data_IF_437627111792
#
_entry.id   IF_437627111792
#
_cell.length_a   1.000
_cell.length_b   1.000
_cell.length_c   1.000
_cell.angle_alpha   90.00
_cell.angle_beta   90.00
_cell.angle_gamma   90.00
#
_symmetry.space_group_name_H-M   'P 1'
#
loop_
_entity.id
_entity.type
_entity.pdbx_description
1 polymer ?
#
# COMPACT_ATOMS: atom_id res chain seq x y z
N UNK A 1 2.03 -22.81 -25.69
CA UNK A 1 1.67 -22.76 -27.22
C UNK A 1 0.75 -21.70 -27.48
N UNK A 2 1.00 -21.43 -29.31
CA UNK A 2 0.60 -19.94 -29.82
C UNK A 2 -0.61 -20.63 -30.84
N UNK A 3 -1.50 -19.37 -30.81
CA UNK A 3 -3.07 -19.52 -32.12
C UNK A 3 -2.00 -19.12 -33.00
N UNK A 4 -2.66 -20.06 -34.72
CA UNK A 4 -2.34 -19.59 -35.86
C UNK A 4 -3.86 -20.37 -36.50
N UNK A 5 -4.58 -19.39 -36.76
CA UNK A 5 -5.93 -19.59 -37.62
C UNK A 5 -6.81 -20.34 -36.49
N UNK A 6 -7.44 -21.74 -36.59
CA UNK A 6 -8.27 -22.59 -35.36
C UNK A 6 -7.28 -23.40 -34.82
N UNK A 7 -6.40 -23.32 -34.85
CA UNK A 7 -5.09 -24.57 -34.07
C UNK A 7 -4.73 -23.73 -33.63
N UNK A 8 -3.59 -24.80 -32.34
CA UNK A 8 -2.87 -24.28 -31.46
C UNK A 8 -1.64 -25.04 -31.59
N UNK A 9 -0.60 -24.19 -31.78
CA UNK A 9 0.88 -24.96 -31.80
C UNK A 9 1.83 -24.86 -30.43
N UNK A 10 2.44 -26.07 -30.33
CA UNK A 10 3.18 -25.99 -29.10
C UNK A 10 4.13 -25.03 -29.50
N UNK A 11 4.80 -24.24 -28.24
CA UNK A 11 5.85 -23.35 -28.77
C UNK A 11 7.13 -24.82 -28.46
N UNK A 12 8.00 -24.64 -29.37
CA UNK A 12 9.01 -25.44 -28.80
C UNK A 12 10.29 -24.98 -28.38
N UNK A 13 10.79 -25.88 -27.21
CA UNK A 13 11.83 -25.15 -26.34
C UNK A 13 13.34 -24.64 -27.29
N UNK A 14 13.56 -23.33 -26.76
CA UNK A 14 14.54 -22.73 -27.33
C UNK A 14 15.90 -23.06 -26.51
N UNK A 15 17.23 -22.79 -26.94
CA UNK A 15 18.31 -22.84 -25.98
C UNK A 15 18.39 -21.83 -24.88
N UNK A 16 17.21 -21.12 -24.81
CA UNK A 16 17.13 -19.47 -23.60
C UNK A 16 16.18 -20.31 -22.12
N UNK A 17 15.54 -21.48 -22.71
CA UNK A 17 14.75 -22.52 -21.95
C UNK A 17 15.14 -23.38 -20.48
N UNK A 18 16.82 -23.30 -20.98
CA UNK A 18 17.85 -23.62 -19.89
C UNK A 18 18.70 -22.94 -19.46
N UNK A 19 18.45 -21.57 -19.45
CA UNK A 19 19.77 -20.62 -19.28
C UNK A 19 19.52 -20.66 -17.80
N UNK A 20 20.53 -20.60 -16.72
CA UNK A 20 20.27 -20.42 -15.52
C UNK A 20 20.93 -19.34 -14.88
N UNK A 21 20.40 -18.83 -13.58
CA UNK A 21 21.33 -17.07 -13.38
C UNK A 21 20.53 -15.97 -13.65
N UNK A 22 20.45 -15.58 -14.86
CA UNK A 22 19.46 -14.52 -14.62
C UNK A 22 18.45 -14.62 -14.82
N UNK A 23 17.55 -15.88 -15.00
CA UNK A 23 16.39 -16.47 -15.10
C UNK A 23 16.49 -17.98 -14.92
N UNK A 24 14.99 -18.35 -14.85
CA UNK A 24 14.75 -20.04 -14.38
C UNK A 24 14.31 -20.36 -13.03
N UNK A 25 13.70 -19.34 -12.54
CA UNK A 25 13.05 -19.56 -11.03
C UNK A 25 12.08 -20.01 -11.15
N UNK A 26 10.90 -20.88 -10.84
CA UNK A 26 9.73 -20.62 -10.95
C UNK A 26 8.75 -20.40 -9.20
N UNK A 27 7.97 -19.96 -9.17
CA UNK A 27 7.50 -19.64 -7.90
C UNK A 27 5.62 -19.44 -8.00
N UNK A 28 5.00 -19.44 -6.41
CA UNK A 28 3.47 -19.18 -6.51
C UNK A 28 3.72 -17.64 -5.48
N UNK A 29 2.28 -17.60 -5.06
CA UNK A 29 2.12 -16.26 -4.24
C UNK A 29 2.48 -16.71 -2.63
N UNK A 30 2.21 -17.36 -2.55
CA UNK A 30 2.96 -18.28 -1.07
C UNK A 30 4.61 -18.44 -0.56
N UNK A 31 5.37 -19.26 -1.90
CA UNK A 31 6.58 -18.81 -1.96
C UNK A 31 7.31 -17.22 -1.68
N UNK A 32 6.71 -16.42 -3.01
CA UNK A 32 6.98 -15.26 -3.00
C UNK A 32 6.38 -14.49 -1.37
N UNK A 33 5.63 -14.78 -0.82
CA UNK A 33 5.42 -13.80 0.33
C UNK A 33 6.73 -14.59 1.44
N UNK A 34 7.02 -15.74 1.85
CA UNK A 34 7.51 -16.66 2.14
C UNK A 34 8.99 -15.73 2.12
N UNK A 35 9.26 -15.74 1.16
CA UNK A 35 10.52 -15.01 0.51
C UNK A 35 10.63 -13.58 0.68
N UNK A 36 9.77 -12.90 0.74
CA UNK A 36 9.99 -11.46 1.17
C UNK A 36 9.88 -11.10 2.69
N UNK A 37 9.29 -12.30 3.44
CA UNK A 37 9.49 -12.53 4.52
C UNK A 37 11.00 -12.38 5.49
N UNK A 38 11.77 -13.60 4.55
CA UNK A 38 13.10 -13.71 4.69
C UNK A 38 14.09 -12.79 4.52
N UNK A 39 13.22 -11.66 3.69
CA UNK A 39 14.39 -10.33 3.50
C UNK A 39 14.17 -9.15 4.88
N UNK A 40 13.02 -9.43 5.54
CA UNK A 40 13.05 -8.04 6.78
C UNK A 40 13.83 -8.96 7.98
N UNK A 41 13.81 -10.34 8.02
CA UNK A 41 14.03 -10.72 8.84
C UNK A 41 15.51 -11.59 8.70
N UNK A 42 16.56 -11.46 7.71
CA UNK A 42 18.04 -11.76 7.51
C UNK A 42 17.94 -13.24 7.68
N UNK A 43 17.08 -13.63 7.63
CA UNK A 43 16.78 -15.78 7.40
C UNK A 43 17.39 -15.81 6.75
N UNK A 44 17.70 -15.88 5.43
CA UNK A 44 18.45 -16.84 4.79
C UNK A 44 19.64 -16.11 4.42
N UNK A 45 19.66 -14.74 4.22
CA UNK A 45 21.26 -13.99 4.05
C UNK A 45 21.60 -12.45 5.18
N UNK A 46 22.92 -12.62 5.44
CA UNK A 46 22.91 -11.50 6.65
C UNK A 46 22.74 -10.23 6.69
N UNK A 47 22.21 -9.43 6.80
CA UNK A 47 21.95 -7.87 6.88
C UNK A 47 22.97 -7.08 6.59
N UNK A 48 24.51 -7.15 6.33
CA UNK A 48 25.03 -7.04 5.84
C UNK A 48 25.06 -7.27 4.00
N UNK A 49 24.51 -8.44 3.81
CA UNK A 49 24.04 -8.94 2.26
C UNK A 49 22.93 -7.92 1.62
N UNK A 50 21.85 -7.95 2.79
CA UNK A 50 20.51 -6.92 2.28
C UNK A 50 21.13 -5.71 2.41
N UNK A 51 21.59 -4.82 2.99
CA UNK A 51 22.20 -3.32 2.60
C UNK A 51 22.68 -3.69 1.55
N UNK A 52 23.65 -4.69 1.05
CA UNK A 52 24.38 -4.12 -0.07
C UNK A 52 23.06 -4.41 -1.30
N UNK A 53 22.53 -5.53 -1.46
CA UNK A 53 21.50 -5.53 -2.17
C UNK A 53 20.76 -4.30 -2.47
N UNK A 54 20.45 -4.15 -1.32
CA UNK A 54 19.50 -2.82 -1.22
C UNK A 54 19.88 -1.53 -1.22
N UNK A 55 21.19 -1.00 -1.85
CA UNK A 55 21.56 0.09 -1.76
C UNK A 55 22.09 0.04 -3.08
N UNK A 56 22.56 1.26 -3.95
CA UNK A 56 22.48 1.95 -4.39
C UNK A 56 24.51 1.92 -4.81
N UNK A 57 24.69 1.89 -6.38
CA UNK A 57 25.93 1.68 -6.50
C UNK A 57 26.28 3.01 -6.87
N UNK A 58 28.03 3.36 -6.69
CA UNK A 58 28.51 4.46 -7.50
C UNK A 58 29.77 4.19 -8.47
N UNK A 59 29.86 4.49 -9.08
CA UNK A 59 30.53 4.16 -10.92
C UNK A 59 31.59 4.93 -10.53
N UNK A 60 32.85 4.77 -11.15
CA UNK A 60 34.05 5.51 -10.70
C UNK A 60 33.66 6.75 -11.90
N UNK A 61 33.51 7.83 -11.55
CA UNK A 61 33.49 8.95 -11.67
C UNK A 61 31.94 9.90 -11.57
N UNK A 62 31.39 9.13 -10.27
CA UNK A 62 30.58 9.88 -9.39
C UNK A 62 29.09 9.80 -9.62
N UNK A 63 28.69 9.01 -10.96
CA UNK A 63 27.37 8.79 -10.90
C UNK A 63 26.51 7.58 -10.27
N UNK A 64 25.84 7.61 -9.06
CA UNK A 64 25.16 7.04 -8.54
C UNK A 64 24.28 6.40 -9.43
N UNK A 65 24.13 5.15 -9.94
CA UNK A 65 23.38 4.01 -10.56
C UNK A 65 22.50 3.21 -9.17
N UNK A 66 21.02 3.46 -9.13
CA UNK A 66 19.92 3.07 -8.31
C UNK A 66 19.62 1.34 -8.68
N UNK A 67 20.57 0.80 -8.73
CA UNK A 67 20.53 -0.59 -8.48
C UNK A 67 21.87 -1.08 -7.36
N UNK A 68 21.07 -2.16 -6.59
CA UNK A 68 22.05 -3.08 -5.71
C UNK A 68 21.77 -4.24 -6.33
N UNK A 69 22.53 -5.30 -5.66
CA UNK A 69 22.68 -6.84 -6.03
C UNK A 69 21.01 -7.46 -6.45
N UNK A 70 20.49 -6.89 -7.70
CA UNK A 70 19.35 -7.42 -8.23
C UNK A 70 18.27 -6.87 -8.14
N UNK A 71 18.62 -5.91 -7.67
CA UNK A 71 17.40 -4.98 -7.46
C UNK A 71 17.29 -3.14 -7.94
N UNK A 72 16.74 -3.09 -8.48
CA UNK A 72 16.72 -1.33 -8.85
C UNK A 72 15.90 -1.01 -7.22
N UNK A 73 16.00 0.29 -7.14
CA UNK A 73 16.05 1.40 -6.28
C UNK A 73 15.43 2.26 -6.06
N UNK A 74 14.39 3.34 -6.04
CA UNK A 74 14.14 4.61 -6.38
C UNK A 74 13.22 5.21 -5.01
N UNK A 75 13.16 6.17 -4.93
CA UNK A 75 12.02 6.88 -3.97
C UNK A 75 10.76 6.68 -4.73
N UNK A 76 9.74 7.03 -3.43
CA UNK A 76 8.31 7.26 -4.29
C UNK A 76 8.34 8.46 -4.35
N UNK A 77 6.47 9.16 -3.93
CA UNK A 77 6.41 10.73 -3.53
C UNK A 77 6.37 10.68 -2.32
N UNK A 78 6.45 10.50 -1.34
CA UNK A 78 6.47 10.68 0.01
C UNK A 78 8.26 10.39 0.20
N UNK A 79 9.05 9.96 -0.50
CA UNK A 79 10.38 10.32 -0.15
C UNK A 79 10.86 8.44 0.39
N UNK A 80 9.82 7.63 0.36
CA UNK A 80 9.93 6.52 0.60
C UNK A 80 10.83 5.47 -0.16
N UNK A 81 11.38 4.74 0.21
CA UNK A 81 12.61 3.32 -0.57
C UNK A 81 11.34 2.63 -1.16
N UNK A 82 11.59 2.40 -2.26
CA UNK A 82 10.86 1.11 -2.95
C UNK A 82 12.33 0.50 -3.67
N UNK A 83 12.02 -0.59 -3.26
CA UNK A 83 12.66 -1.75 -3.41
C UNK A 83 12.23 -2.34 -4.78
N UNK A 84 12.71 -2.73 -6.15
CA UNK A 84 11.91 -3.55 -7.10
C UNK A 84 12.70 -4.55 -8.09
N UNK A 85 11.82 -4.91 -8.67
CA UNK A 85 12.75 -6.21 -9.66
C UNK A 85 11.58 -5.99 -10.86
N UNK A 86 11.53 -6.26 -11.89
CA UNK A 86 10.46 -6.83 -12.99
C UNK A 86 11.14 -8.02 -13.63
N UNK A 87 10.23 -9.34 -13.85
CA UNK A 87 10.75 -10.55 -14.42
C UNK A 87 9.84 -10.01 -15.89
N UNK A 88 10.79 -10.80 -16.99
CA UNK A 88 9.93 -10.77 -18.29
C UNK A 88 10.79 -12.14 -19.21
N UNK A 89 9.73 -13.17 -19.09
CA UNK A 89 10.27 -13.96 -19.96
C UNK A 89 9.08 -14.65 -20.94
N UNK A 90 9.38 -15.37 -21.71
CA UNK A 90 8.63 -15.68 -22.83
C UNK A 90 6.78 -16.27 -22.36
N UNK A 91 6.40 -14.97 -22.27
CA UNK A 91 4.72 -15.36 -22.01
C UNK A 91 4.36 -15.12 -20.31
N UNK A 92 5.30 -15.03 -20.10
CA UNK A 92 5.20 -14.53 -18.34
C UNK A 92 5.88 -13.17 -17.83
N UNK A 93 5.08 -12.40 -17.15
CA UNK A 93 5.57 -11.27 -16.13
C UNK A 93 5.53 -11.17 -14.61
N UNK A 94 6.38 -11.09 -14.16
CA UNK A 94 6.33 -10.10 -12.58
C UNK A 94 6.43 -8.94 -12.52
N UNK A 95 6.19 -8.80 -11.84
CA UNK A 95 6.24 -6.94 -10.96
C UNK A 95 6.10 -7.60 -9.43
N UNK A 96 7.97 -6.94 -9.13
CA UNK A 96 7.80 -7.07 -7.65
C UNK A 96 8.15 -5.14 -6.98
N UNK A 97 7.66 -5.13 -6.17
CA UNK A 97 7.54 -3.60 -5.41
C UNK A 97 7.24 -3.71 -3.93
N UNK A 98 8.30 -3.21 -3.05
CA UNK A 98 8.57 -3.66 -1.86
C UNK A 98 9.21 -2.33 -1.35
N UNK A 99 7.81 -1.69 -0.58
CA UNK A 99 7.77 -0.51 0.31
C UNK A 99 8.27 -0.44 1.63
N UNK A 100 9.53 -0.23 1.43
CA UNK A 100 10.00 -0.49 2.99
C UNK A 100 9.91 -0.10 4.24
N UNK A 101 9.85 1.57 4.21
CA UNK A 101 9.35 1.74 5.67
C UNK A 101 7.59 1.31 5.96
N UNK A 102 6.97 1.24 4.94
CA UNK A 102 5.36 0.63 4.82
C UNK A 102 5.14 -0.72 5.41
N UNK A 103 6.67 -1.52 5.67
CA UNK A 103 6.41 -2.65 5.65
C UNK A 103 5.51 -3.68 4.75
N UNK A 104 5.51 -3.11 3.56
CA UNK A 104 4.22 -3.44 2.61
C UNK A 104 4.75 -4.51 1.03
N UNK A 105 5.08 -4.96 0.42
CA UNK A 105 4.99 -5.52 -1.01
C UNK A 105 4.14 -5.99 -1.78
N UNK A 106 3.71 -5.77 -3.08
CA UNK A 106 2.97 -6.08 -3.85
C UNK A 106 3.40 -7.04 -5.15
N UNK A 107 3.06 -8.25 -5.45
CA UNK A 107 3.80 -8.95 -6.36
C UNK A 107 2.31 -8.69 -7.61
N UNK A 108 2.75 -8.67 -8.51
CA UNK A 108 1.54 -9.16 -9.91
C UNK A 108 2.52 -10.32 -10.95
N UNK A 109 2.02 -11.39 -10.52
CA UNK A 109 2.26 -12.42 -11.86
C UNK A 109 1.31 -12.51 -12.89
N UNK A 110 2.11 -12.25 -14.27
CA UNK A 110 1.17 -13.12 -15.06
C UNK A 110 1.90 -13.97 -16.00
N UNK A 111 0.36 -14.73 -16.91
CA UNK A 111 1.18 -15.64 -17.87
C UNK A 111 0.49 -15.24 -19.01
N UNK A 112 0.91 -13.83 -19.36
CA UNK A 112 0.69 -13.25 -20.61
C UNK A 112 1.83 -12.33 -21.08
N UNK A 113 2.38 -11.77 -22.44
CA UNK A 113 2.84 -11.28 -22.41
C UNK A 113 2.62 -9.29 -22.42
N UNK A 114 1.64 -8.93 -21.36
CA UNK A 114 0.52 -7.56 -21.09
C UNK A 114 1.45 -6.58 -20.19
N UNK A 115 1.68 -5.69 -21.03
CA UNK A 115 2.61 -4.48 -19.92
C UNK A 115 1.85 -3.75 -18.75
N UNK A 116 0.50 -4.19 -18.57
CA UNK A 116 -0.43 -3.67 -18.18
C UNK A 116 -0.02 -4.00 -16.47
N UNK A 117 0.22 -4.85 -16.35
CA UNK A 117 0.94 -5.33 -14.91
C UNK A 117 1.55 -4.55 -13.71
N UNK A 118 2.66 -3.79 -14.44
CA UNK A 118 3.13 -2.93 -13.62
C UNK A 118 2.69 -1.34 -13.35
N UNK A 119 1.05 -1.48 -14.32
CA UNK A 119 0.57 -0.62 -14.00
C UNK A 119 -0.55 -0.65 -12.74
N UNK A 120 -1.08 -2.36 -12.86
CA UNK A 120 -1.86 -2.56 -11.73
C UNK A 120 -1.19 -2.66 -10.35
N UNK A 121 0.22 -3.20 -10.35
CA UNK A 121 1.01 -2.98 -9.18
C UNK A 121 1.26 -1.59 -8.35
N UNK A 122 1.34 -0.84 -9.24
CA UNK A 122 1.25 0.62 -8.53
C UNK A 122 0.10 1.17 -8.24
N UNK A 123 -1.04 1.07 -8.96
CA UNK A 123 -2.25 1.17 -8.29
C UNK A 123 -2.79 0.52 -6.88
N UNK A 124 -2.16 -0.54 -6.99
CA UNK A 124 -3.04 -1.00 -5.92
C UNK A 124 -2.26 -0.56 -4.58
N UNK A 125 -0.84 -0.31 -4.83
CA UNK A 125 -0.08 0.50 -3.34
C UNK A 125 -1.28 1.57 -3.11
N UNK A 126 -1.67 2.53 -4.05
CA UNK A 126 -2.54 3.54 -4.06
C UNK A 126 -3.77 3.14 -3.19
N UNK A 127 -4.26 2.26 -3.40
CA UNK A 127 -5.58 1.56 -3.05
C UNK A 127 -5.02 0.69 -1.81
N UNK A 128 -4.35 0.66 -1.20
CA UNK A 128 -3.53 -0.34 0.07
C UNK A 128 -3.50 1.41 0.85
N UNK A 129 -2.82 2.18 0.56
CA UNK A 129 -2.94 3.45 1.37
C UNK A 129 -4.05 4.31 1.69
N UNK A 130 -5.50 3.96 0.39
CA UNK A 130 -6.74 4.17 0.34
C UNK A 130 -7.23 3.77 1.60
N UNK A 131 -6.77 2.37 1.57
CA UNK A 131 -7.79 1.59 2.50
C UNK A 131 -7.27 2.24 4.71
N UNK A 132 -6.46 2.50 4.76
CA UNK A 132 -5.54 2.78 5.92
C UNK A 132 -5.97 4.20 6.34
N UNK A 133 -6.19 5.31 5.54
CA UNK A 133 -7.01 6.74 5.83
C UNK A 133 -8.27 6.48 6.20
N UNK A 134 -8.93 5.51 5.01
CA UNK A 134 -10.07 6.37 4.47
C UNK A 134 -11.30 4.75 5.36
N UNK A 135 -11.01 3.58 5.44
CA UNK A 135 -11.92 2.26 5.91
C UNK A 135 -12.56 3.38 7.22
N UNK A 136 -12.07 3.43 8.14
CA UNK A 136 -12.86 3.65 9.64
C UNK A 136 -13.48 4.73 9.56
N UNK A 137 -12.95 5.84 9.01
CA UNK A 137 -13.47 7.62 8.50
C UNK A 137 -14.37 7.44 7.49
N UNK A 138 -14.57 6.48 6.79
CA UNK A 138 -15.49 6.33 5.68
C UNK A 138 -16.97 5.76 6.55
N UNK A 139 -16.34 4.62 7.17
CA UNK A 139 -17.38 4.18 7.93
C UNK A 139 -18.18 4.86 9.08
N UNK A 140 -17.69 5.98 10.15
CA UNK A 140 -18.35 6.86 11.01
C UNK A 140 -18.45 8.10 9.93
N UNK A 141 -18.62 8.38 9.14
CA UNK A 141 -18.90 9.36 8.18
C UNK A 141 -20.06 8.36 7.45
N UNK A 142 -20.55 7.15 7.32
CA UNK A 142 -21.37 6.64 6.64
C UNK A 142 -22.65 6.26 7.99
N UNK A 143 -22.23 5.94 8.96
CA UNK A 143 -22.74 5.52 10.83
C UNK A 143 -23.30 7.17 10.82
N UNK A 144 -23.22 7.92 10.65
CA UNK A 144 -23.35 9.65 11.19
C UNK A 144 -24.20 9.73 10.38
N UNK A 145 -24.14 9.45 9.23
CA UNK A 145 -25.58 10.02 8.03
C UNK A 145 -26.47 9.24 7.99
N UNK A 146 -26.31 8.08 8.11
CA UNK A 146 -27.61 6.77 8.50
C UNK A 146 -28.19 6.46 10.12
N UNK A 147 -27.55 6.98 11.21
CA UNK A 147 -27.76 6.93 12.25
C UNK A 147 -27.46 8.08 13.02
N UNK A 148 -26.89 9.21 12.74
CA UNK A 148 -26.28 10.14 13.49
C UNK A 148 -25.07 10.11 14.35
N UNK A 149 -24.75 11.69 14.72
CA UNK A 149 -23.58 11.77 15.48
C UNK A 149 -23.38 10.55 16.61
N UNK A 150 -24.14 10.36 17.44
CA UNK A 150 -23.84 9.49 18.81
C UNK A 150 -23.47 8.36 18.70
N UNK A 151 -24.56 7.32 17.46
CA UNK A 151 -24.17 6.19 16.93
C UNK A 151 -22.71 6.33 16.41
N UNK A 152 -22.05 7.16 15.43
CA UNK A 152 -20.65 7.72 15.20
C UNK A 152 -19.86 7.49 16.19
N UNK A 153 -19.99 8.12 17.48
CA UNK A 153 -19.07 8.48 18.40
C UNK A 153 -19.04 7.08 19.15
N UNK A 154 -19.90 6.60 19.50
CA UNK A 154 -20.21 5.27 20.25
C UNK A 154 -19.25 4.22 19.31
N UNK A 155 -19.46 4.06 17.69
CA UNK A 155 -18.71 3.41 17.23
C UNK A 155 -16.96 3.67 17.00
N UNK A 156 -16.64 5.00 16.94
CA UNK A 156 -15.29 5.63 17.25
C UNK A 156 -14.70 4.84 18.72
N UNK A 157 -15.76 4.94 19.67
CA UNK A 157 -15.10 4.84 21.03
C UNK A 157 -14.99 3.36 20.68
N UNK A 158 -15.43 2.53 20.18
CA UNK A 158 -15.07 1.04 20.01
C UNK A 158 -13.97 0.74 19.51
N UNK A 159 -13.76 1.36 18.18
CA UNK A 159 -12.41 1.67 17.11
C UNK A 159 -11.03 1.75 18.22
N UNK A 160 -11.18 2.64 19.13
CA UNK A 160 -9.79 3.10 19.74
C UNK A 160 -9.77 2.14 20.65
N UNK A 161 -10.36 1.11 21.06
CA UNK A 161 -10.01 0.11 21.92
C UNK A 161 -9.14 -1.24 21.79
N UNK A 162 -9.50 -1.43 20.05
CA UNK A 162 -8.58 -2.27 19.36
C UNK A 162 -7.57 -1.59 18.58
N UNK A 163 -7.69 0.07 18.41
CA UNK A 163 -6.54 0.50 17.60
C UNK A 163 -6.44 1.96 17.58
N UNK A 164 -5.20 1.43 19.72
CA UNK A 164 -5.07 2.80 19.77
C UNK A 164 -4.65 4.20 19.36
N UNK A 165 -3.79 3.55 18.00
CA UNK A 165 -3.49 5.01 17.37
C UNK A 165 -4.26 5.41 15.96
N UNK A 166 -5.35 4.67 16.05
CA UNK A 166 -6.47 5.19 15.40
C UNK A 166 -6.71 6.82 14.40
N UNK A 167 -6.34 7.47 13.54
CA UNK A 167 -6.37 8.77 13.29
C UNK A 167 -7.25 8.51 12.31
N UNK A 168 -8.51 9.70 12.80
CA UNK A 168 -9.28 10.25 12.06
C UNK A 168 -9.52 11.61 11.13
N UNK A 169 -9.33 11.33 9.95
CA UNK A 169 -9.52 12.16 8.60
C UNK A 169 -10.53 12.91 9.16
N UNK A 170 -10.22 13.91 9.84
CA UNK A 170 -11.32 14.98 10.31
C UNK A 170 -11.76 16.28 9.10
N UNK A 171 -10.55 15.98 8.26
CA UNK A 171 -10.15 17.25 6.40
C UNK A 171 -11.66 16.94 5.55
N UNK A 172 -11.42 15.28 5.42
CA UNK A 172 -12.89 14.60 5.26
C UNK A 172 -14.52 14.56 5.40
N UNK A 173 -14.46 14.62 6.70
CA UNK A 173 -15.85 14.75 7.18
C UNK A 173 -16.64 15.82 7.30
N UNK A 174 -15.31 17.15 7.12
CA UNK A 174 -16.00 18.31 7.03
C UNK A 174 -16.33 18.99 5.84
N UNK A 175 -15.41 17.75 4.87
CA UNK A 175 -15.90 17.87 3.26
C UNK A 175 -17.17 17.21 2.79
N UNK A 176 -17.34 15.93 3.15
CA UNK A 176 -18.76 15.54 3.72
C UNK A 176 -19.86 16.64 4.21
N UNK A 177 -19.66 16.85 5.03
CA UNK A 177 -20.93 17.97 5.64
C UNK A 177 -20.83 19.00 4.97
N UNK A 178 -19.94 19.69 4.13
CA UNK A 178 -19.99 20.81 3.07
C UNK A 178 -21.01 20.55 2.23
N UNK A 179 -20.13 19.27 1.68
CA UNK A 179 -21.26 18.58 0.15
C UNK A 179 -22.73 18.62 0.54
N UNK A 180 -23.18 17.78 1.85
CA UNK A 180 -24.47 17.79 2.32
C UNK A 180 -25.17 19.39 2.01
N UNK A 181 -24.91 19.90 3.22
CA UNK A 181 -25.01 21.56 3.05
C UNK A 181 -25.41 22.02 1.56
N UNK A 182 -24.32 22.14 0.65
CA UNK A 182 -24.80 22.35 -0.89
C UNK A 182 -25.69 21.68 -1.43
N UNK A 183 -26.23 20.75 -1.21
CA UNK A 183 -27.27 19.74 -1.63
C UNK A 183 -28.55 20.29 -0.96
N UNK A 184 -28.51 21.29 0.04
CA UNK A 184 -29.89 21.41 0.88
C UNK A 184 -29.91 20.24 1.70
N UNK A 185 -29.11 19.35 2.12
CA UNK A 185 -28.97 18.17 3.07
C UNK A 185 -28.61 18.59 4.51
N UNK A 186 -29.36 19.64 5.17
CA UNK A 186 -28.87 20.14 6.58
C UNK A 186 -28.79 19.04 7.66
N UNK A 187 -29.53 18.36 7.26
CA UNK A 187 -29.77 17.40 8.71
C UNK A 187 -28.17 16.38 8.83
N UNK A 188 -27.77 15.55 7.68
CA UNK A 188 -26.71 14.78 7.96
C UNK A 188 -25.59 15.85 7.79
N UNK A 189 -26.03 16.77 7.05
CA UNK A 189 -24.35 18.36 7.76
C UNK A 189 -23.99 18.28 8.77
N UNK A 190 -25.36 18.99 9.79
CA UNK A 190 -24.97 18.80 11.03
C UNK A 190 -24.67 18.06 12.01
N UNK A 191 -24.93 16.66 11.38
CA UNK A 191 -24.47 15.34 12.02
C UNK A 191 -23.11 15.39 11.91
N UNK A 192 -22.58 15.34 10.90
CA UNK A 192 -20.96 15.53 10.58
C UNK A 192 -20.06 16.42 11.49
N UNK A 193 -20.87 17.55 10.90
CA UNK A 193 -20.35 18.98 11.95
C UNK A 193 -20.29 18.69 13.10
N UNK A 194 -20.89 18.05 13.86
CA UNK A 194 -21.54 17.46 15.20
C UNK A 194 -19.98 16.37 15.79
N UNK A 195 -19.70 15.93 14.41
CA UNK A 195 -18.68 14.60 14.61
C UNK A 195 -17.30 15.42 14.42
N UNK A 196 -17.63 16.14 13.31
CA UNK A 196 -15.96 17.06 13.35
C UNK A 196 -15.89 17.77 14.73
N UNK A 197 -16.57 18.58 15.23
CA UNK A 197 -16.00 19.48 16.48
C UNK A 197 -15.91 18.85 17.44
N UNK A 198 -16.65 17.54 17.74
CA UNK A 198 -15.80 16.43 19.10
C UNK A 198 -14.71 16.19 18.66
N UNK A 199 -13.64 16.13 17.32
CA UNK A 199 -12.37 15.52 17.48
C UNK A 199 -11.69 16.98 17.07
N UNK A 200 -12.56 18.14 17.00
CA UNK A 200 -11.70 19.50 17.08
C UNK A 200 -11.57 20.23 18.67
N UNK A 201 -12.08 19.22 19.42
CA UNK A 201 -12.61 19.87 20.88
C UNK A 201 -11.68 18.96 21.68
N UNK A 202 -11.64 17.82 20.96
CA UNK A 202 -10.63 16.80 22.28
C UNK A 202 -9.20 16.44 21.32
N UNK A 203 -8.73 17.08 20.49
CA UNK A 203 -7.51 17.57 20.48
C UNK A 203 -6.73 18.69 20.75
N UNK A 204 -7.82 19.67 20.87
CA UNK A 204 -7.03 20.56 22.00
C UNK A 204 -6.40 20.59 23.85
N UNK A 205 -6.40 19.18 23.66
CA UNK A 205 -6.02 18.62 25.11
C UNK A 205 -4.71 17.96 24.90
N UNK A 206 -4.24 17.54 23.72
CA UNK A 206 -2.61 17.44 23.68
C UNK A 206 -2.01 18.47 23.62
N UNK A 207 -2.08 20.16 23.40
CA UNK A 207 -1.24 21.18 23.60
C UNK A 207 -0.61 21.39 24.83
N UNK A 208 -1.14 22.39 25.98
CA UNK A 208 -0.57 22.45 27.03
C UNK A 208 -1.49 21.89 28.31
N UNK A 209 -0.79 22.05 29.54
CA UNK A 209 -1.39 21.34 31.15
C UNK A 209 -2.33 20.81 31.20
N UNK A 210 -2.05 19.39 31.41
CA UNK A 210 -2.21 18.40 32.13
C UNK A 210 -3.29 18.57 33.07
N UNK A 211 -4.83 19.01 32.70
CA UNK A 211 -6.60 18.57 32.75
C UNK A 211 -6.87 18.19 32.13
N UNK A 212 -7.80 17.16 32.16
CA UNK A 212 -8.77 16.59 31.13
C UNK A 212 -9.87 16.18 32.25
N UNK A 213 -11.06 16.40 31.88
CA UNK A 213 -12.02 16.38 33.07
C UNK A 213 -12.36 14.77 32.37
N UNK A 214 -12.66 13.76 33.39
CA UNK A 214 -12.95 12.70 33.89
C UNK A 214 -14.33 12.50 33.92
N UNK A 215 -15.26 12.11 33.00
CA UNK A 215 -17.03 12.05 33.26
C UNK A 215 -17.20 11.33 34.51
N UNK A 216 -18.17 12.16 35.01
CA UNK A 216 -19.09 12.05 35.63
C UNK A 216 -20.73 12.10 35.22
#
# INVERSE_FOLDING_TARGET
>A
YYRRGRRFYRVEPTLHDGILGDKGIYSNGEDMFKWDQSLYHATLISDSMLNQAFSPFRLWGRREIPYGYGFRIKKDTDDKTVIFHNGLWEGFRLNYYRYVEDQCSVFVMDHTNLTVTGVIARRLKTLMERTEDYHETQQLVEITVEKGAKAALEFYFTLIVEQPELIINTDKIIDVAFYFSQKGKFHPANELKTVYDFFQSEYACKKSSGFCPTTG
#
